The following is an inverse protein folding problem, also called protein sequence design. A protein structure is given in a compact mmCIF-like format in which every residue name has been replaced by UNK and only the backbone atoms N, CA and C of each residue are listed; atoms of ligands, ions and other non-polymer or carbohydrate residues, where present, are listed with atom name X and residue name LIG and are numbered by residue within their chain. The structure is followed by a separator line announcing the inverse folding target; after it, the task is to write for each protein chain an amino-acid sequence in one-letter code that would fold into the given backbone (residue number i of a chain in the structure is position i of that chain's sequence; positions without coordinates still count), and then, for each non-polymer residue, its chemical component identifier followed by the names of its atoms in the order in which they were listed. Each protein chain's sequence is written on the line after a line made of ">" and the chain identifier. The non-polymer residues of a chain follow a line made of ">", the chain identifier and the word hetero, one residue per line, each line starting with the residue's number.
data_IF_322784483372
#
_entry.id   IF_322784483372
#
_cell.length_a   1.000
_cell.length_b   1.000
_cell.length_c   1.000
_cell.angle_alpha   90.00
_cell.angle_beta   90.00
_cell.angle_gamma   90.00
#
_symmetry.space_group_name_H-M   'P 1'
#
loop_
_entity.id
_entity.type
_entity.pdbx_description
1 polymer ?
#
# COMPACT_ATOMS: atom_id res chain seq x y z
N UNK A 1 17.37 13.32 -2.00
CA UNK A 1 18.55 12.20 -2.32
C UNK A 1 17.53 10.99 -1.90
N UNK A 2 17.39 10.49 -3.61
CA UNK A 2 16.89 9.16 -3.83
C UNK A 2 17.27 8.04 -2.34
N UNK A 3 16.57 7.35 -1.73
CA UNK A 3 16.63 6.57 -1.20
C UNK A 3 17.22 5.26 -1.55
N UNK A 4 18.53 4.84 -1.17
CA UNK A 4 19.11 3.45 -1.23
C UNK A 4 18.85 2.25 -1.24
N UNK A 5 17.43 2.39 -0.20
CA UNK A 5 16.44 1.20 -0.05
C UNK A 5 15.36 1.53 0.58
N UNK A 6 14.47 0.93 0.45
CA UNK A 6 12.78 0.97 1.01
C UNK A 6 12.44 -0.70 1.77
N UNK A 7 12.42 -0.03 3.22
CA UNK A 7 11.86 -1.45 3.79
C UNK A 7 10.99 -1.55 4.39
N UNK A 8 9.83 -2.53 4.59
CA UNK A 8 8.69 -3.04 4.66
C UNK A 8 9.01 -4.06 6.23
N UNK A 9 8.16 -3.62 7.36
CA UNK A 9 8.60 -4.18 7.94
C UNK A 9 7.04 -4.24 9.04
N UNK A 10 6.95 -5.70 9.24
CA UNK A 10 5.42 -5.90 10.56
C UNK A 10 6.13 -6.99 11.68
N UNK A 11 5.79 -6.67 12.70
CA UNK A 11 5.57 -7.28 14.24
C UNK A 11 5.95 -5.98 14.86
N UNK A 12 6.05 -6.43 16.30
CA UNK A 12 6.66 -5.65 17.06
C UNK A 12 7.57 -4.99 17.32
N UNK A 13 7.94 -3.32 18.47
CA UNK A 13 9.03 -3.10 18.54
C UNK A 13 10.23 -3.98 19.05
N UNK A 14 9.65 -5.10 19.64
CA UNK A 14 10.57 -6.18 20.29
C UNK A 14 11.01 -7.73 19.34
N UNK A 15 10.62 -7.62 17.93
CA UNK A 15 10.40 -8.32 17.29
C UNK A 15 9.73 -8.29 15.67
N UNK A 16 10.63 -7.96 15.20
CA UNK A 16 10.59 -8.17 13.51
C UNK A 16 10.00 -9.44 13.02
N UNK A 17 8.64 -9.58 12.24
CA UNK A 17 8.50 -10.89 12.37
C UNK A 17 8.47 -11.11 10.40
N UNK A 18 8.38 -9.69 9.56
CA UNK A 18 8.55 -9.93 8.53
C UNK A 18 9.20 -8.56 7.70
N UNK A 19 10.11 -9.33 7.43
CA UNK A 19 10.94 -7.58 6.44
C UNK A 19 10.73 -7.81 4.97
N UNK A 20 10.72 -7.05 4.31
CA UNK A 20 10.55 -7.10 2.71
C UNK A 20 11.46 -5.52 2.43
N UNK A 21 12.87 -6.14 1.62
CA UNK A 21 13.80 -4.95 1.44
C UNK A 21 13.86 -4.88 0.32
N UNK A 22 13.70 -3.27 -0.77
CA UNK A 22 14.02 -3.16 -1.84
C UNK A 22 15.14 -2.54 -1.51
N UNK A 23 15.94 -2.88 -2.95
CA UNK A 23 17.58 -1.99 -2.92
C UNK A 23 17.57 -2.41 -4.47
N UNK A 24 18.33 -1.74 -5.32
CA UNK A 24 19.15 -1.39 -7.07
C UNK A 24 19.71 -3.09 -6.85
N UNK A 25 19.98 -3.35 -5.74
CA UNK A 25 21.83 -4.44 -5.80
C UNK A 25 20.35 -5.83 -5.67
N UNK A 26 19.08 -5.96 -5.03
CA UNK A 26 18.85 -7.13 -5.18
C UNK A 26 17.36 -7.15 -6.34
N UNK A 27 16.97 -6.30 -6.85
CA UNK A 27 15.85 -6.04 -8.10
C UNK A 27 14.53 -5.75 -7.50
N UNK A 28 14.56 -5.97 -6.60
CA UNK A 28 13.60 -6.04 -5.57
C UNK A 28 12.59 -4.59 -5.78
N UNK A 29 11.52 -4.20 -6.09
CA UNK A 29 10.40 -3.22 -5.97
C UNK A 29 8.96 -3.14 -5.48
N UNK A 30 8.84 -2.15 -5.13
CA UNK A 30 7.16 -2.00 -4.61
C UNK A 30 6.70 -1.64 -5.78
N UNK A 31 5.38 -1.92 -6.16
CA UNK A 31 4.46 -1.54 -6.69
C UNK A 31 3.13 -0.55 -6.50
N UNK A 32 3.03 0.38 -7.07
CA UNK A 32 2.10 1.27 -6.66
C UNK A 32 1.19 1.85 -7.49
N UNK A 33 -0.04 2.28 -7.53
CA UNK A 33 -1.43 2.58 -7.89
C UNK A 33 -2.51 3.66 -6.96
N UNK A 34 -3.20 4.45 -7.86
CA UNK A 34 -4.32 4.07 -7.61
C UNK A 34 -5.92 3.70 -8.27
N UNK A 35 -6.61 3.74 -7.33
CA UNK A 35 -7.68 2.56 -8.18
C UNK A 35 -9.14 2.74 -6.96
N UNK A 36 -10.03 2.67 -7.31
CA UNK A 36 -11.50 2.12 -6.20
C UNK A 36 -11.39 1.46 -5.53
N UNK A 37 -11.63 1.85 -4.68
CA UNK A 37 -11.54 0.52 -3.22
C UNK A 37 -13.41 0.41 -2.90
N UNK A 38 -14.36 0.96 -3.83
CA UNK A 38 -15.99 0.54 -3.02
C UNK A 38 -16.56 1.54 -4.39
N UNK A 39 -17.29 1.05 -4.45
CA UNK A 39 -18.53 2.19 -5.69
C UNK A 39 -18.42 3.33 -5.28
N UNK A 40 -17.71 3.80 -4.04
CA UNK A 40 -17.58 5.31 -3.67
C UNK A 40 -16.05 5.98 -3.25
N UNK A 41 -15.49 5.03 -3.24
CA UNK A 41 -13.97 4.83 -2.00
C UNK A 41 -12.77 4.93 -3.25
N UNK A 42 -11.78 5.81 -3.25
CA UNK A 42 -10.56 5.57 -3.62
C UNK A 42 -9.74 6.02 -2.63
N UNK A 43 -8.54 4.89 -3.54
CA UNK A 43 -7.54 4.38 -2.32
C UNK A 43 -6.02 4.98 -3.29
N UNK A 44 -5.06 5.32 -2.77
CA UNK A 44 -3.61 4.75 -3.24
C UNK A 44 -3.39 3.33 -2.39
N UNK A 45 -2.18 2.81 -3.77
CA UNK A 45 -2.03 1.37 -3.08
C UNK A 45 -0.32 1.75 -3.21
N UNK A 46 0.14 0.64 -1.92
CA UNK A 46 1.60 0.20 -2.21
C UNK A 46 1.59 -1.45 -1.86
N UNK A 47 2.25 -1.69 -2.68
CA UNK A 47 2.20 -3.20 -2.41
C UNK A 47 3.77 -4.16 -3.05
N UNK A 48 4.17 -5.54 -2.30
CA UNK A 48 5.07 -5.72 -3.04
C UNK A 48 4.58 -7.61 -2.83
N UNK A 49 5.35 -8.18 -3.82
CA UNK A 49 5.22 -10.03 -4.29
C UNK A 49 6.16 -10.60 -2.98
N UNK A 50 5.73 -11.42 -2.17
CA UNK A 50 6.66 -12.34 -1.56
C UNK A 50 6.57 -13.97 -1.84
N UNK A 51 7.02 -14.48 -2.19
CA UNK A 51 6.68 -16.16 -2.41
C UNK A 51 4.83 -16.40 -3.42
N UNK A 52 4.25 -17.14 -2.20
CA UNK A 52 3.02 -16.43 -2.90
C UNK A 52 2.02 -15.56 -2.20
N UNK A 53 2.61 -14.63 -1.43
CA UNK A 53 1.70 -13.94 -0.98
C UNK A 53 2.46 -12.23 -1.56
N UNK A 54 0.76 -11.76 -1.36
CA UNK A 54 0.90 -10.28 -1.96
C UNK A 54 0.32 -9.21 -0.59
N UNK A 55 1.18 -8.11 -0.65
CA UNK A 55 1.20 -7.41 0.74
C UNK A 55 0.71 -6.15 0.37
N UNK A 56 -0.42 -5.78 0.20
CA UNK A 56 -1.00 -4.88 -0.48
C UNK A 56 -1.16 -3.44 0.96
N UNK A 57 -0.86 -2.53 1.34
CA UNK A 57 -0.43 -1.24 1.56
C UNK A 57 -1.82 -0.63 1.13
N UNK A 58 -2.84 0.25 2.00
CA UNK A 58 -3.98 1.48 1.36
C UNK A 58 -3.74 2.61 2.14
N UNK A 59 -3.92 4.08 1.37
CA UNK A 59 -4.12 4.93 1.99
C UNK A 59 -5.81 5.25 0.79
N UNK A 60 -6.39 6.41 2.48
CA UNK A 60 -7.75 6.41 1.56
C UNK A 60 -7.89 7.64 1.08
N UNK A 61 -7.57 8.11 -0.16
CA UNK A 61 -7.36 9.67 -0.68
C UNK A 61 -8.68 10.44 -1.17
N UNK A 62 -9.69 9.83 -1.42
CA UNK A 62 -11.09 10.13 -1.69
C UNK A 62 -12.28 9.53 -1.45
N UNK A 63 -13.49 9.62 -1.28
CA UNK A 63 -14.62 9.30 -1.15
C UNK A 63 -14.85 8.34 0.45
N UNK A 64 -16.01 7.77 0.34
CA UNK A 64 -16.38 7.07 1.84
C UNK A 64 -15.54 5.29 2.29
N UNK A 65 -14.30 5.89 2.53
CA UNK A 65 -13.67 5.00 3.34
C UNK A 65 -14.08 4.67 5.05
N UNK A 66 -14.58 3.25 5.18
CA UNK A 66 -14.67 3.20 6.33
C UNK A 66 -12.83 2.98 7.01
N UNK A 67 -11.96 3.30 6.65
CA UNK A 67 -10.80 3.30 7.46
C UNK A 67 -9.59 4.25 6.41
N UNK A 68 -8.86 5.18 7.47
CA UNK A 68 -8.29 6.10 6.52
C UNK A 68 -7.40 4.83 6.12
N UNK A 69 -6.89 3.90 6.15
CA UNK A 69 -5.79 3.02 5.28
C UNK A 69 -5.94 1.73 6.02
N UNK A 70 -4.84 1.10 5.62
CA UNK A 70 -4.94 -0.38 5.86
C UNK A 70 -4.18 -1.53 5.29
N UNK A 71 -3.95 -2.83 5.50
CA UNK A 71 -3.14 -3.91 5.12
C UNK A 71 -3.82 -4.95 4.62
N UNK A 72 -3.77 -5.18 3.27
CA UNK A 72 -4.37 -7.16 2.61
C UNK A 72 -3.45 -7.55 2.74
N UNK A 73 -3.46 -9.04 3.07
CA UNK A 73 -2.62 -9.46 2.56
C UNK A 73 -3.09 -11.00 1.75
N UNK A 74 -2.65 -11.08 0.36
CA UNK A 74 -3.25 -12.00 -0.16
C UNK A 74 -2.26 -12.93 -0.61
N UNK A 75 -2.93 -14.32 -0.81
CA UNK A 75 -2.55 -15.93 -1.08
C UNK A 75 -3.08 -15.65 -2.26
N UNK A 76 -2.36 -15.90 -3.32
CA UNK A 76 -2.33 -15.38 -5.21
C UNK A 76 -3.92 -14.33 -4.84
N UNK A 77 -5.00 -14.91 -4.86
CA UNK A 77 -6.06 -14.14 -5.12
C UNK A 77 -6.96 -14.33 -4.00
N UNK A 78 -6.69 -14.96 -3.27
CA UNK A 78 -7.53 -15.04 -2.39
C UNK A 78 -7.22 -13.94 -0.89
N UNK A 79 -7.56 -13.24 0.07
CA UNK A 79 -7.81 -12.54 1.12
C UNK A 79 -6.94 -13.17 2.18
N UNK A 80 -6.10 -13.66 2.35
CA UNK A 80 -5.66 -14.00 3.74
C UNK A 80 -5.39 -13.66 4.86
N UNK A 81 -5.19 -11.99 5.05
CA UNK A 81 -5.53 -11.19 6.08
C UNK A 81 -6.02 -9.59 5.74
N UNK A 82 -6.27 -9.08 6.66
CA UNK A 82 -7.03 -7.82 6.34
C UNK A 82 -6.55 -7.30 8.00
N UNK A 83 -6.19 -6.19 7.88
CA UNK A 83 -5.93 -4.87 9.16
C UNK A 83 -6.19 -3.50 8.60
N UNK A 84 -7.37 -3.09 9.55
CA UNK A 84 -7.19 -1.67 9.29
C UNK A 84 -6.79 -1.10 10.18
N UNK A 85 -5.90 0.48 9.45
CA UNK A 85 -5.11 1.18 10.71
C UNK A 85 -5.87 2.26 11.31
N UNK A 86 -6.25 1.82 12.29
CA UNK A 86 -6.79 2.82 13.42
C UNK A 86 -6.56 4.11 13.58
N UNK A 87 -6.60 5.06 13.31
CA UNK A 87 -6.25 6.51 13.26
C UNK A 87 -6.59 6.92 14.87
N UNK A 88 -5.51 7.59 15.77
CA UNK A 88 -6.03 8.49 17.07
C UNK A 88 -6.74 9.64 16.41
N UNK A 89 -7.64 10.47 16.90
CA UNK A 89 -8.54 11.26 16.15
C UNK A 89 -7.46 12.32 16.38
N UNK A 90 -8.10 13.10 15.50
CA UNK A 90 -7.32 14.29 14.93
C UNK A 90 -6.27 14.63 14.37
N UNK A 91 -5.22 13.28 13.67
CA UNK A 91 -4.15 13.21 12.66
C UNK A 91 -4.71 12.79 11.36
N UNK A 92 -4.78 13.57 10.58
CA UNK A 92 -4.70 13.36 9.14
C UNK A 92 -3.12 13.02 8.66
N UNK A 93 -2.06 12.47 9.00
CA UNK A 93 -1.19 12.15 8.05
C UNK A 93 -1.41 11.36 6.89
N UNK A 94 -0.68 11.65 5.89
CA UNK A 94 -0.53 10.49 4.97
C UNK A 94 0.24 9.17 5.38
N UNK A 95 -0.24 8.10 4.74
CA UNK A 95 -0.09 6.76 5.16
C UNK A 95 1.00 6.66 4.34
N UNK A 96 1.42 6.94 3.08
CA UNK A 96 2.80 6.75 2.13
C UNK A 96 3.59 8.51 2.33
N UNK A 97 4.90 8.54 2.24
CA UNK A 97 6.04 9.74 2.10
C UNK A 97 5.92 9.80 0.97
N UNK A 98 5.74 11.23 0.49
CA UNK A 98 5.41 12.28 -0.40
C UNK A 98 6.67 12.11 -0.58
N UNK A 99 7.72 12.38 -0.09
CA UNK A 99 9.75 12.21 -0.79
C UNK A 99 9.67 11.02 -1.67
N UNK A 100 8.75 9.82 -1.64
CA UNK A 100 8.76 8.64 -2.47
C UNK A 100 7.84 8.16 -2.91
N UNK A 101 6.62 8.65 -3.12
CA UNK A 101 6.15 8.62 -4.15
C UNK A 101 4.74 9.54 -4.30
N UNK A 102 4.31 10.55 -5.34
CA UNK A 102 3.54 11.70 -5.63
C UNK A 102 2.15 10.73 -6.32
N UNK A 103 1.13 10.12 -5.56
CA UNK A 103 -0.32 10.01 -6.01
C UNK A 103 -0.52 11.00 -6.93
N UNK A 104 -1.11 10.72 -8.24
CA UNK A 104 -1.82 11.56 -8.85
C UNK A 104 -3.69 11.27 -8.74
N UNK A 105 -4.56 11.62 -9.77
CA UNK A 105 -5.41 10.83 -9.96
C UNK A 105 -5.72 9.54 -10.67
N UNK A 106 -4.68 9.40 -11.06
CA UNK A 106 -4.50 7.95 -11.90
C UNK A 106 -3.24 7.28 -11.71
N UNK A 107 -2.80 6.41 -12.87
CA UNK A 107 -1.37 6.39 -12.62
C UNK A 107 -0.78 6.81 -13.43
N UNK A 108 -1.34 7.45 -14.56
CA UNK A 108 -0.54 8.71 -15.52
C UNK A 108 -0.28 9.82 -14.79
N UNK A 109 -0.87 10.01 -13.35
CA UNK A 109 -0.44 11.44 -12.72
C UNK A 109 0.04 11.27 -11.89
N UNK A 110 0.67 9.86 -11.43
CA UNK A 110 1.51 9.86 -10.41
C UNK A 110 2.54 9.72 -11.07
N UNK A 111 3.88 10.22 -9.65
CA UNK A 111 4.77 10.23 -10.38
C UNK A 111 5.77 9.40 -9.00
N UNK A 112 7.13 8.42 -9.04
CA UNK A 112 8.04 7.98 -8.47
C UNK A 112 8.94 8.37 -8.34
N UNK A 113 9.67 9.01 -7.02
CA UNK A 113 10.48 9.72 -6.82
C UNK A 113 11.91 8.67 -6.38
N UNK A 114 11.52 7.74 -6.58
CA UNK A 114 12.40 6.77 -6.41
C UNK A 114 12.88 5.62 -7.57
N UNK A 115 13.53 4.66 -8.02
CA UNK A 115 13.44 3.37 -8.69
C UNK A 115 12.76 2.10 -8.48
N UNK A 116 13.06 2.52 -6.81
CA UNK A 116 12.45 0.90 -6.05
C UNK A 116 10.99 1.04 -5.79
N UNK A 117 10.08 1.69 -6.47
CA UNK A 117 8.88 2.00 -6.58
C UNK A 117 8.27 2.11 -7.92
N UNK A 118 7.25 1.06 -8.61
CA UNK A 118 6.95 1.34 -9.61
C UNK A 118 5.67 1.90 -9.57
N UNK A 119 5.18 2.21 -10.70
CA UNK A 119 3.44 2.73 -10.66
C UNK A 119 3.07 1.75 -11.97
N UNK A 120 2.35 1.17 -11.51
CA UNK A 120 1.19 0.26 -12.25
C UNK A 120 0.19 0.17 -12.16
N UNK A 121 -0.84 -0.30 -13.18
CA UNK A 121 -2.49 -0.27 -13.24
C UNK A 121 -2.50 -1.74 -13.01
N UNK A 122 -2.57 -1.71 -12.13
CA UNK A 122 -2.94 -3.26 -11.01
C UNK A 122 -3.94 -2.84 -9.99
N UNK A 123 -5.20 -3.66 -10.10
CA UNK A 123 -5.99 -4.05 -9.48
C UNK A 123 -5.66 -5.16 -8.82
N UNK A 124 -5.45 -4.57 -6.91
CA UNK A 124 -5.25 -5.52 -5.87
C UNK A 124 -6.19 -5.77 -5.09
N UNK A 125 -7.40 -5.92 -5.85
CA UNK A 125 -8.68 -6.33 -4.77
C UNK A 125 -8.83 -5.27 -3.71
N UNK A 126 -8.53 -4.17 -4.25
CA UNK A 126 -8.70 -3.56 -2.60
C UNK A 126 -9.61 -3.63 -2.00
N UNK A 127 -10.81 -3.55 -2.79
CA UNK A 127 -12.08 -3.55 -2.93
C UNK A 127 -12.65 -4.51 -1.34
N UNK A 128 -11.73 -5.48 -1.60
CA UNK A 128 -12.14 -6.56 -0.26
C UNK A 128 -11.14 -5.80 1.29
N UNK A 129 -10.57 -5.22 0.91
CA UNK A 129 -10.36 -4.39 2.28
C UNK A 129 -11.48 -3.59 3.14
N UNK A 130 -12.03 -2.83 2.08
CA UNK A 130 -13.31 -1.69 2.03
C UNK A 130 -14.36 -2.48 2.26
N UNK A 131 -14.99 -3.61 2.25
CA UNK A 131 -16.25 -4.10 2.27
C UNK A 131 -16.82 -3.96 3.57
N UNK A 132 -17.48 -3.09 4.05
CA UNK A 132 -18.12 -3.62 5.81
C UNK A 132 -18.69 -5.18 5.41
N UNK A 133 -18.52 -5.84 6.79
CA UNK A 133 -19.12 -7.07 7.14
C UNK A 133 -20.79 -6.55 7.22
N UNK A 134 -21.92 -6.82 6.10
CA UNK A 134 -22.84 -6.74 6.51
C UNK A 134 -23.44 -7.67 7.73
#
# INVERSE_FOLDING_TARGET
>A
MAPSALTYRYGTAQKVENEYVATASNGHTFGASVAPAAPRAWVSQVWFDRSDYRYVMTECVGGDCPYPAGLAVFRRELLAMKAACQRPEGVRLPAFSRDLIQFGSDTTDSHSNTSLIRIEDIDNGAYDLYKQAR
#
